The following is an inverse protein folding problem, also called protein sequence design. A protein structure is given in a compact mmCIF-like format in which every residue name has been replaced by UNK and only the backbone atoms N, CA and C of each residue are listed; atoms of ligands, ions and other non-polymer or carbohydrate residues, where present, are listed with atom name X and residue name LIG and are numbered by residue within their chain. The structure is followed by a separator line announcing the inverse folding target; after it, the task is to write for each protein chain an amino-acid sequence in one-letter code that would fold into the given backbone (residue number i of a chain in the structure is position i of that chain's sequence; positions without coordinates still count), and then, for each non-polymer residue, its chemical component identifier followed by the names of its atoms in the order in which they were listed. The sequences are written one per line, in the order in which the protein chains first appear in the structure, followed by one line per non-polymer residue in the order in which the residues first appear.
data_IF_666339757401
#
_entry.id   IF_666339757401
#
_cell.length_a   1.000
_cell.length_b   1.000
_cell.length_c   1.000
_cell.angle_alpha   90.00
_cell.angle_beta   90.00
_cell.angle_gamma   90.00
#
_symmetry.space_group_name_H-M   'P 1'
#
loop_
_entity.id
_entity.type
_entity.pdbx_description
1 polymer ?
#
# COMPACT_ATOMS: atom_id res chain seq x y z
N UNK A 1 -38.14 -21.37 53.70
CA UNK A 1 -36.96 -21.87 53.41
C UNK A 1 -36.67 -22.03 51.66
N UNK A 2 -35.68 -21.74 50.93
CA UNK A 2 -34.78 -20.54 50.88
C UNK A 2 -34.59 -20.80 49.76
N UNK A 3 -34.41 -19.23 49.36
CA UNK A 3 -34.05 -18.43 48.04
C UNK A 3 -32.26 -19.17 47.59
N UNK A 4 -32.49 -19.30 46.64
CA UNK A 4 -31.47 -19.49 45.80
C UNK A 4 -31.30 -18.80 44.45
N UNK A 5 -31.39 -17.84 43.97
CA UNK A 5 -31.17 -16.93 42.84
C UNK A 5 -29.34 -16.95 42.52
N UNK A 6 -28.88 -17.83 41.37
CA UNK A 6 -27.95 -18.06 41.28
C UNK A 6 -27.98 -16.96 40.19
N UNK A 7 -27.14 -15.50 40.17
CA UNK A 7 -26.80 -14.68 39.42
C UNK A 7 -25.86 -15.01 38.93
N UNK A 8 -25.76 -14.66 37.21
CA UNK A 8 -24.82 -15.16 36.44
C UNK A 8 -23.65 -14.18 36.56
N UNK A 9 -22.93 -14.75 37.01
CA UNK A 9 -21.48 -14.09 37.33
C UNK A 9 -20.95 -13.35 35.88
N UNK A 10 -20.94 -12.11 36.13
CA UNK A 10 -20.58 -11.11 35.30
C UNK A 10 -19.30 -11.64 35.19
N UNK A 11 -18.05 -12.37 35.04
CA UNK A 11 -16.95 -12.20 34.00
C UNK A 11 -16.36 -11.74 33.35
N UNK A 12 -16.33 -10.19 33.60
CA UNK A 12 -15.28 -9.42 32.72
C UNK A 12 -14.08 -10.25 33.33
N UNK A 13 -13.60 -10.95 32.61
CA UNK A 13 -12.17 -10.98 32.87
C UNK A 13 -11.67 -9.78 32.29
N UNK A 14 -11.11 -9.19 33.79
CA UNK A 14 -9.66 -8.24 33.85
C UNK A 14 -8.51 -8.10 33.33
N UNK A 15 -8.17 -7.68 31.95
CA UNK A 15 -6.66 -7.85 31.68
C UNK A 15 -5.73 -8.47 32.14
N UNK A 16 -4.87 -9.02 32.83
CA UNK A 16 -3.39 -8.45 33.56
C UNK A 16 -2.52 -7.74 33.84
N UNK A 17 -3.13 -6.59 32.95
CA UNK A 17 -2.26 -5.31 32.53
C UNK A 17 -3.82 -4.47 33.06
N UNK A 18 -3.68 -3.83 34.14
CA UNK A 18 -4.07 -2.74 34.55
C UNK A 18 -3.61 -1.21 33.29
N UNK A 19 -4.28 -1.87 32.12
CA UNK A 19 -3.94 -1.23 30.55
C UNK A 19 -4.72 -0.82 29.89
N UNK A 20 -4.67 0.05 28.46
CA UNK A 20 -5.57 -0.38 27.58
C UNK A 20 -4.67 -1.17 26.41
N UNK A 21 -5.40 -2.59 25.53
CA UNK A 21 -4.41 -2.66 24.36
C UNK A 21 -4.73 -1.55 23.10
N UNK A 22 -3.20 -1.19 23.04
CA UNK A 22 -3.45 0.08 21.92
C UNK A 22 -2.26 -0.24 20.40
N UNK A 23 -2.14 0.57 19.24
CA UNK A 23 -1.22 0.62 18.19
C UNK A 23 -0.73 1.55 18.29
N UNK A 24 0.91 1.46 18.89
CA UNK A 24 1.13 2.64 18.55
C UNK A 24 2.57 2.82 16.92
N UNK A 25 2.21 4.04 16.20
CA UNK A 25 2.47 3.57 14.51
C UNK A 25 3.95 4.67 14.62
N UNK A 26 4.86 4.51 13.91
CA UNK A 26 6.23 5.10 13.54
C UNK A 26 5.89 5.63 12.37
N UNK A 27 6.12 6.72 12.27
CA UNK A 27 5.79 7.80 10.85
C UNK A 27 7.65 7.76 10.12
N UNK A 28 7.51 7.20 9.06
CA UNK A 28 8.46 7.99 8.15
C UNK A 28 9.08 8.89 7.41
N UNK A 29 8.93 9.77 6.55
CA UNK A 29 9.03 10.88 5.87
C UNK A 29 8.27 12.04 5.80
N UNK A 30 6.82 11.55 6.63
CA UNK A 30 5.82 12.50 6.87
C UNK A 30 6.53 13.29 8.03
N UNK A 31 6.97 12.94 8.86
CA UNK A 31 7.52 13.66 10.11
C UNK A 31 8.72 14.94 9.59
N UNK A 32 9.42 14.06 8.05
CA UNK A 32 10.41 15.63 7.49
C UNK A 32 9.87 16.42 7.03
N UNK A 33 8.39 16.76 6.81
CA UNK A 33 8.11 17.30 5.85
C UNK A 33 7.35 18.90 6.76
N UNK A 34 7.75 20.02 6.74
CA UNK A 34 7.84 21.21 7.49
C UNK A 34 6.48 21.65 7.60
N UNK A 35 6.22 22.76 7.33
CA UNK A 35 4.84 23.25 6.79
C UNK A 35 3.67 22.83 7.08
N UNK A 36 3.78 21.66 5.40
CA UNK A 36 2.82 21.14 5.55
C UNK A 36 2.76 19.47 6.04
N UNK A 37 2.86 19.55 7.55
CA UNK A 37 3.61 18.54 8.14
C UNK A 37 1.44 18.15 8.56
N UNK A 38 1.11 18.82 9.20
CA UNK A 38 -0.17 18.29 9.80
C UNK A 38 -1.40 17.75 8.87
N UNK A 39 -1.24 18.21 7.40
CA UNK A 39 -2.13 17.63 6.44
C UNK A 39 -1.79 16.76 6.12
N UNK A 40 -0.44 15.96 6.57
CA UNK A 40 -0.05 14.90 5.94
C UNK A 40 -0.49 13.76 7.37
N UNK A 41 -0.47 14.57 8.57
CA UNK A 41 -0.98 13.30 9.58
C UNK A 41 -2.12 12.95 9.60
N UNK A 42 -2.95 14.42 9.40
CA UNK A 42 -4.59 14.23 9.30
C UNK A 42 -4.46 12.82 7.67
N UNK A 43 -3.90 13.20 6.86
CA UNK A 43 -4.47 12.34 5.64
C UNK A 43 -4.30 10.93 6.05
N UNK A 44 -3.18 10.58 7.10
CA UNK A 44 -2.48 9.70 7.59
C UNK A 44 -3.60 8.63 8.20
N UNK A 45 -4.20 9.69 9.23
CA UNK A 45 -5.18 9.13 10.28
C UNK A 45 -6.17 8.48 9.32
N UNK A 46 -6.74 9.08 8.59
CA UNK A 46 -7.88 9.12 7.77
C UNK A 46 -7.61 8.06 7.12
N UNK A 47 -6.51 7.61 6.32
CA UNK A 47 -6.18 6.62 5.62
C UNK A 47 -5.91 5.20 6.70
N UNK A 48 -5.88 5.65 7.62
CA UNK A 48 -5.44 4.30 8.77
C UNK A 48 -7.22 3.78 9.52
N UNK A 49 -8.08 4.66 9.55
CA UNK A 49 -9.59 4.60 10.09
C UNK A 49 -9.92 4.16 8.55
N UNK A 50 -9.71 4.33 7.63
CA UNK A 50 -10.45 3.64 6.28
C UNK A 50 -10.06 2.60 6.49
N UNK A 51 -9.08 1.83 6.37
CA UNK A 51 -8.00 0.52 6.34
C UNK A 51 -9.10 -0.01 7.37
N UNK A 52 -8.87 -0.13 8.55
CA UNK A 52 -9.08 -0.66 9.59
C UNK A 52 -10.48 -0.78 9.98
N UNK A 53 -11.55 0.08 9.12
CA UNK A 53 -12.91 0.22 9.76
C UNK A 53 -13.64 -1.12 9.28
N UNK A 54 -13.11 -2.30 8.18
CA UNK A 54 -14.20 -3.57 8.48
C UNK A 54 -13.82 -4.55 9.83
N UNK A 55 -12.74 -4.03 10.43
CA UNK A 55 -12.18 -4.47 11.37
C UNK A 55 -12.76 -3.97 12.87
N UNK A 56 -12.31 -3.46 12.80
CA UNK A 56 -12.98 -1.76 13.87
C UNK A 56 -12.97 -0.44 13.76
N UNK A 57 -14.64 0.36 14.46
CA UNK A 57 -13.71 1.58 14.66
C UNK A 57 -13.19 2.02 15.91
N UNK A 58 -12.19 2.49 15.18
CA UNK A 58 -11.19 3.00 16.04
C UNK A 58 -10.63 4.85 16.25
N UNK A 59 -10.25 4.98 17.78
CA UNK A 59 -9.96 6.19 17.60
C UNK A 59 -8.33 6.39 17.04
N UNK A 60 -7.76 7.51 16.52
CA UNK A 60 -6.59 7.82 15.90
C UNK A 60 -5.88 9.06 16.45
N UNK A 61 -5.57 8.91 18.02
CA UNK A 61 -4.63 10.37 18.46
C UNK A 61 -3.44 10.62 17.92
N UNK A 62 -3.33 11.74 17.60
CA UNK A 62 -1.90 12.44 17.07
C UNK A 62 -1.20 12.94 17.91
N UNK A 63 0.25 13.34 18.74
CA UNK A 63 0.28 13.66 19.39
C UNK A 63 1.92 13.57 19.08
N UNK A 64 2.86 14.55 18.71
CA UNK A 64 4.18 15.55 18.68
C UNK A 64 5.09 14.00 17.58
N UNK A 65 4.06 13.45 16.95
CA UNK A 65 4.95 12.50 15.80
C UNK A 65 5.08 11.14 15.92
N UNK A 66 3.69 11.09 16.76
CA UNK A 66 3.33 9.41 16.98
C UNK A 66 1.79 9.29 17.01
N UNK A 67 1.41 7.72 16.46
CA UNK A 67 0.21 8.22 16.12
C UNK A 67 -0.11 6.82 17.24
N UNK A 68 -1.57 7.14 18.01
CA UNK A 68 -2.07 6.40 18.71
C UNK A 68 -3.37 5.40 18.73
N UNK A 69 -3.41 3.86 17.71
CA UNK A 69 -4.08 3.72 17.66
C UNK A 69 -5.06 2.81 18.49
N UNK A 70 -6.41 3.26 19.35
CA UNK A 70 -7.30 2.79 20.05
C UNK A 70 -8.67 2.09 19.85
N UNK A 71 -9.42 1.27 20.69
CA UNK A 71 -9.96 1.03 20.57
C UNK A 71 -10.98 0.98 22.24
N UNK A 72 -12.15 1.63 22.40
CA UNK A 72 -12.58 1.47 23.98
C UNK A 72 -12.77 -0.09 23.77
N UNK A 73 -12.80 -0.80 24.73
CA UNK A 73 -13.44 -2.35 24.96
C UNK A 73 -12.73 -3.05 24.05
N UNK A 74 -11.57 -2.99 23.71
CA UNK A 74 -10.76 -4.08 22.38
C UNK A 74 -10.52 -5.06 23.41
N UNK A 75 -10.61 -6.20 22.78
CA UNK A 75 -9.68 -7.37 23.04
C UNK A 75 -8.23 -7.41 22.57
N UNK A 76 -7.62 -8.14 22.77
CA UNK A 76 -5.85 -8.22 22.04
C UNK A 76 -6.18 -8.57 20.88
N UNK A 77 -6.50 -9.91 20.28
CA UNK A 77 -6.98 -10.20 19.10
C UNK A 77 -7.82 -9.61 17.92
N UNK A 78 -8.74 -8.64 18.26
CA UNK A 78 -9.36 -7.24 17.88
C UNK A 78 -8.27 -6.44 17.22
N UNK A 79 -7.32 -6.15 18.40
CA UNK A 79 -6.16 -5.19 17.95
C UNK A 79 -4.95 -5.77 17.56
N UNK A 80 -4.85 -6.95 17.69
CA UNK A 80 -3.58 -7.82 16.61
C UNK A 80 -4.39 -7.89 14.92
N UNK A 81 -5.21 -7.73 14.82
CA UNK A 81 -5.92 -7.56 13.37
C UNK A 81 -5.84 -6.06 13.02
N UNK A 82 -5.91 -5.43 13.70
CA UNK A 82 -5.53 -4.23 13.74
C UNK A 82 -4.64 -3.89 13.35
N UNK A 83 -3.69 -4.17 14.26
CA UNK A 83 -2.20 -3.47 14.31
C UNK A 83 -1.64 -4.82 12.36
N UNK A 84 -1.87 -5.25 12.44
CA UNK A 84 -1.40 -6.54 10.89
C UNK A 84 -2.26 -5.22 9.73
N UNK A 85 -3.68 -4.67 9.91
CA UNK A 85 -3.92 -4.28 8.42
C UNK A 85 -3.40 -2.91 8.57
N UNK A 86 -2.83 -2.20 9.60
CA UNK A 86 -2.19 -0.98 9.36
C UNK A 86 -0.80 -1.46 8.77
N UNK A 87 -0.50 -2.43 8.68
CA UNK A 87 0.96 -2.77 8.07
C UNK A 87 0.75 -2.24 6.61
N UNK A 88 -0.31 -2.42 5.86
CA UNK A 88 -0.37 -1.91 4.43
C UNK A 88 -0.69 -0.50 4.45
N UNK A 89 -0.96 0.56 5.20
CA UNK A 89 -1.31 1.59 5.06
C UNK A 89 0.34 2.51 4.87
N UNK A 90 0.51 3.03 3.28
CA UNK A 90 1.21 4.02 3.56
C UNK A 90 1.38 5.27 3.71
N UNK A 91 3.15 5.13 4.34
CA UNK A 91 3.47 6.32 5.07
C UNK A 91 3.52 5.75 6.82
N UNK A 92 3.41 4.47 7.19
CA UNK A 92 3.75 3.70 8.58
C UNK A 92 5.07 3.12 8.06
N UNK A 93 5.94 3.30 9.00
CA UNK A 93 7.14 2.73 9.15
C UNK A 93 7.15 1.36 9.97
N UNK A 94 6.50 1.33 11.01
CA UNK A 94 6.47 0.67 11.77
C UNK A 94 5.21 0.68 13.38
N UNK A 95 4.09 -0.64 13.08
CA UNK A 95 3.34 -0.48 14.10
C UNK A 95 3.88 -1.80 14.86
N UNK A 96 3.17 -0.91 16.50
CA UNK A 96 3.67 -1.65 17.57
C UNK A 96 2.49 -2.15 18.38
N UNK A 97 1.86 -3.32 18.77
CA UNK A 97 1.00 -3.55 19.53
C UNK A 97 1.96 -2.98 20.88
N UNK A 98 1.23 -2.14 21.77
CA UNK A 98 1.77 -1.91 23.16
C UNK A 98 0.80 -1.82 24.10
N UNK A 99 0.96 -1.78 25.43
CA UNK A 99 -0.16 -1.37 26.31
C UNK A 99 -0.07 -0.38 26.59
N UNK A 100 -0.71 0.91 26.97
CA UNK A 100 -1.28 1.79 27.36
C UNK A 100 -1.62 1.80 28.40
N UNK A 101 -0.44 2.38 29.32
CA UNK A 101 -0.47 2.01 30.96
C UNK A 101 -0.05 3.43 31.65
N UNK A 102 -0.61 3.46 33.38
CA UNK A 102 -0.80 4.18 34.32
C UNK A 102 0.40 5.02 33.71
N UNK A 103 1.05 6.39 34.30
CA UNK A 103 2.02 7.00 34.41
C UNK A 103 3.02 6.78 35.75
N UNK A 104 3.05 5.36 36.57
CA UNK A 104 3.57 4.87 37.99
C UNK A 104 4.17 4.04 37.60
N UNK A 105 5.16 3.36 38.18
CA UNK A 105 5.96 2.47 38.33
C UNK A 105 5.41 1.03 38.03
N UNK A 106 4.36 0.95 39.24
CA UNK A 106 3.73 -0.45 39.12
C UNK A 106 2.70 -0.73 38.42
N UNK A 107 2.72 0.07 37.53
CA UNK A 107 1.78 -0.14 35.76
C UNK A 107 2.45 -0.99 34.96
N UNK A 108 3.80 -0.12 34.82
CA UNK A 108 4.89 -0.23 34.18
C UNK A 108 5.44 -1.67 34.07
N UNK A 109 5.80 -1.74 35.29
CA UNK A 109 6.44 -3.32 35.82
C UNK A 109 5.27 -4.41 34.95
N UNK A 110 3.61 -4.58 36.23
CA UNK A 110 2.98 -5.61 35.31
C UNK A 110 3.06 -5.53 33.80
N UNK A 111 3.10 -4.28 33.04
CA UNK A 111 3.14 -4.45 31.66
C UNK A 111 4.20 -5.25 30.77
N UNK A 112 5.60 -4.84 31.60
CA UNK A 112 6.69 -5.67 31.15
C UNK A 112 6.54 -6.82 31.71
N UNK A 113 6.31 -7.30 32.84
CA UNK A 113 6.12 -8.85 32.81
C UNK A 113 4.97 -9.57 31.55
N UNK A 114 4.25 -9.53 31.36
CA UNK A 114 3.22 -9.61 30.86
C UNK A 114 3.79 -9.65 29.29
N UNK A 115 4.23 -8.58 29.09
CA UNK A 115 4.90 -8.88 27.47
C UNK A 115 6.18 -10.16 27.50
N UNK A 116 7.16 -10.11 28.26
CA UNK A 116 7.81 -10.79 28.88
C UNK A 116 7.49 -12.37 28.91
N UNK A 117 6.52 -12.75 29.15
CA UNK A 117 5.82 -14.48 30.04
C UNK A 117 6.06 -14.75 28.61
N UNK A 118 6.32 -16.12 29.19
CA UNK A 118 6.84 -17.33 27.87
C UNK A 118 7.76 -16.75 26.73
N UNK A 119 8.32 -15.92 27.15
CA UNK A 119 9.23 -15.72 25.97
C UNK A 119 10.84 -16.16 26.41
N UNK A 120 11.63 -16.61 25.37
CA UNK A 120 13.14 -17.10 25.89
C UNK A 120 13.73 -16.83 25.00
N UNK A 121 15.08 -16.57 25.28
CA UNK A 121 16.58 -16.25 24.72
C UNK A 121 16.77 -14.91 25.67
N UNK A 122 17.39 -13.85 24.81
CA UNK A 122 18.28 -12.82 25.15
C UNK A 122 17.34 -11.74 25.28
N UNK A 123 17.24 -10.74 26.17
CA UNK A 123 16.68 -9.58 26.20
C UNK A 123 16.91 -8.01 26.06
N UNK A 124 16.65 -7.04 25.79
CA UNK A 124 17.03 -5.97 26.49
C UNK A 124 15.98 -5.05 26.67
N UNK A 125 16.04 -4.15 27.72
CA UNK A 125 15.03 -3.20 28.57
C UNK A 125 15.62 -1.58 27.77
N UNK A 126 15.05 -0.41 26.69
CA UNK A 126 14.84 0.47 25.93
C UNK A 126 13.92 1.55 26.24
N UNK A 127 14.18 2.05 27.05
CA UNK A 127 13.47 3.62 27.38
C UNK A 127 13.54 5.13 26.87
N UNK A 128 12.34 5.31 26.72
CA UNK A 128 12.34 6.80 25.87
C UNK A 128 11.71 7.66 26.55
N UNK A 129 12.00 8.69 27.02
CA UNK A 129 11.48 9.63 28.25
C UNK A 129 11.14 10.99 26.98
N UNK A 130 9.58 11.20 26.95
CA UNK A 130 9.05 12.34 26.62
C UNK A 130 8.89 13.35 27.15
N UNK A 131 8.04 12.76 28.81
CA UNK A 131 8.01 14.26 29.85
C UNK A 131 8.96 13.74 30.74
N UNK A 132 10.71 14.22 31.51
CA UNK A 132 11.31 14.35 32.22
C UNK A 132 10.86 14.27 33.41
N UNK A 133 9.66 14.30 33.80
CA UNK A 133 8.94 14.69 35.26
C UNK A 133 8.63 13.73 35.86
N UNK A 134 8.93 11.88 35.11
CA UNK A 134 8.80 10.95 35.23
C UNK A 134 9.90 11.29 35.92
N UNK A 135 9.96 10.01 37.55
CA UNK A 135 10.34 10.30 38.70
C UNK A 135 12.10 9.30 38.43
N UNK A 136 12.09 8.54 37.60
CA UNK A 136 13.07 7.97 37.05
C UNK A 136 13.71 7.98 35.80
N UNK A 137 14.74 8.42 35.54
CA UNK A 137 15.46 8.56 34.30
C UNK A 137 15.41 7.49 33.68
N UNK A 138 15.71 7.56 31.86
CA UNK A 138 15.68 6.45 31.28
C UNK A 138 16.40 4.74 31.48
N UNK A 139 17.70 5.16 32.01
CA UNK A 139 18.54 4.45 32.37
C UNK A 139 18.32 3.99 33.98
N UNK A 140 17.55 4.47 34.82
CA UNK A 140 17.27 3.68 36.37
C UNK A 140 15.73 3.35 35.25
N UNK A 141 15.30 3.07 34.61
CA UNK A 141 14.17 2.42 34.41
C UNK A 141 14.15 1.45 33.75
N UNK A 142 15.71 1.55 32.43
CA UNK A 142 15.86 0.72 32.39
C UNK A 142 16.63 -0.86 33.11
N UNK A 143 17.18 -0.10 33.77
CA UNK A 143 17.98 -1.47 34.95
C UNK A 143 16.99 -2.03 35.56
N UNK A 144 16.09 -0.92 36.36
CA UNK A 144 14.69 -1.36 37.35
C UNK A 144 14.54 -2.71 36.70
N UNK A 145 13.55 -2.36 35.61
CA UNK A 145 12.61 -3.01 34.38
C UNK A 145 13.44 -4.41 33.90
N UNK A 146 15.02 -4.27 33.72
CA UNK A 146 15.36 -5.25 33.28
C UNK A 146 15.88 -6.58 34.28
N UNK A 147 15.97 -5.69 36.06
CA UNK A 147 16.70 -6.52 36.45
C UNK A 147 15.21 -7.11 37.20
N UNK A 148 13.86 -6.72 37.37
CA UNK A 148 12.32 -7.34 37.52
C UNK A 148 12.47 -8.53 36.34
N UNK A 149 12.59 -8.21 34.96
CA UNK A 149 12.34 -9.35 33.92
C UNK A 149 13.57 -10.24 34.25
N UNK A 150 14.68 -10.50 34.30
CA UNK A 150 15.79 -11.24 34.53
C UNK A 150 15.49 -12.38 36.21
N UNK A 151 14.91 -11.46 37.05
CA UNK A 151 14.63 -12.01 38.39
C UNK A 151 13.55 -12.88 38.15
N UNK A 152 12.39 -12.30 37.58
CA UNK A 152 11.32 -13.50 37.23
C UNK A 152 11.29 -14.74 36.09
N UNK A 153 11.96 -14.50 35.04
CA UNK A 153 12.26 -15.42 34.26
C UNK A 153 13.92 -15.95 33.60
N UNK A 154 14.34 -15.84 34.60
CA UNK A 154 15.95 -15.61 34.49
C UNK A 154 16.67 -15.74 33.34
N UNK A 155 16.12 -14.78 32.00
CA UNK A 155 15.93 -14.79 30.98
C UNK A 155 17.53 -13.96 30.93
N UNK A 156 18.72 -13.90 30.04
CA UNK A 156 19.95 -13.13 29.81
C UNK A 156 19.54 -11.82 29.24
N UNK A 157 20.12 -10.90 30.04
CA UNK A 157 20.76 -9.49 29.49
C UNK A 157 21.60 -9.48 28.37
N UNK A 158 21.22 -8.36 27.17
CA UNK A 158 21.99 -8.45 26.04
C UNK A 158 21.34 -6.87 25.45
N UNK A 159 22.47 -6.43 25.68
CA UNK A 159 22.63 -4.61 25.30
C UNK A 159 22.54 -4.49 23.55
N UNK A 160 23.12 -5.39 22.76
CA UNK A 160 24.00 -5.40 21.61
C UNK A 160 23.10 -6.75 20.96
N UNK A 161 22.16 -6.72 19.95
CA UNK A 161 21.37 -7.57 19.10
C UNK A 161 20.81 -8.74 20.01
N UNK A 162 19.98 -8.30 20.85
CA UNK A 162 18.69 -9.11 21.92
C UNK A 162 17.73 -9.51 21.03
N UNK A 163 17.24 -10.71 20.98
CA UNK A 163 16.46 -11.62 20.80
C UNK A 163 14.81 -10.86 20.94
N UNK A 164 15.12 -10.31 22.09
CA UNK A 164 13.47 -9.85 22.46
C UNK A 164 13.85 -8.10 22.65
N UNK A 165 13.20 -7.02 22.16
CA UNK A 165 13.13 -5.75 22.84
C UNK A 165 12.49 -5.29 23.59
N UNK A 166 12.18 -4.83 24.82
CA UNK A 166 11.32 -4.10 25.66
C UNK A 166 11.15 -2.63 25.20
N UNK A 167 10.40 -2.17 24.92
CA UNK A 167 10.22 -1.04 24.72
C UNK A 167 9.51 -0.24 25.83
N UNK A 168 9.70 1.00 26.48
CA UNK A 168 9.23 2.09 27.33
C UNK A 168 9.31 3.50 26.83
N UNK A 169 7.93 3.97 26.26
CA UNK A 169 8.09 5.27 26.00
C UNK A 169 7.36 5.86 26.97
N UNK A 170 7.64 6.43 27.73
CA UNK A 170 6.93 7.74 28.76
C UNK A 170 6.64 8.92 28.17
N UNK A 171 5.43 9.27 28.10
CA UNK A 171 4.75 10.28 27.60
C UNK A 171 4.31 11.01 28.56
N UNK A 172 3.10 12.22 28.25
CA UNK A 172 2.87 13.33 29.50
C UNK A 172 2.14 12.43 30.42
N UNK A 173 1.05 11.70 29.95
CA UNK A 173 0.00 11.61 30.86
C UNK A 173 -0.54 9.84 31.00
N UNK A 174 0.75 8.94 30.36
CA UNK A 174 0.71 7.68 30.17
C UNK A 174 1.76 7.05 30.03
N UNK A 175 2.27 6.16 29.60
CA UNK A 175 3.33 5.10 29.27
C UNK A 175 3.22 4.16 28.00
N UNK A 176 3.91 3.60 27.29
CA UNK A 176 3.27 2.72 26.43
C UNK A 176 4.78 1.69 26.73
N UNK A 177 4.03 0.37 27.02
CA UNK A 177 4.67 -0.44 26.78
C UNK A 177 4.64 -1.85 25.68
N UNK A 178 5.73 -1.68 24.93
CA UNK A 178 5.79 -2.78 23.61
C UNK A 178 7.31 -3.94 23.63
N UNK A 179 6.77 -4.87 23.00
CA UNK A 179 8.08 -5.48 22.13
C UNK A 179 8.07 -5.85 20.82
N UNK A 180 9.06 -5.62 20.28
CA UNK A 180 9.14 -5.73 18.56
C UNK A 180 8.21 -4.84 18.18
N UNK A 181 7.90 -5.39 16.65
CA UNK A 181 7.08 -4.34 16.00
C UNK A 181 6.40 -4.67 14.69
N UNK A 182 5.77 -4.55 14.04
CA UNK A 182 5.48 -5.01 12.26
C UNK A 182 5.87 -3.89 11.74
N UNK A 183 6.65 -4.38 10.62
CA UNK A 183 7.03 -3.48 9.67
C UNK A 183 6.30 -2.82 8.69
N UNK A 184 6.11 -1.50 8.38
CA UNK A 184 5.02 -0.76 7.47
C UNK A 184 5.49 -0.58 6.08
N UNK A 185 4.52 0.14 5.27
CA UNK A 185 4.77 0.10 3.96
C UNK A 185 6.32 0.90 3.57
N UNK A 186 5.99 2.20 4.52
CA UNK A 186 6.49 3.52 4.93
C UNK A 186 6.37 4.34 3.78
N UNK A 187 7.16 5.51 3.29
CA UNK A 187 6.30 6.18 1.82
C UNK A 187 5.72 7.43 2.77
N UNK A 188 4.79 7.83 1.65
CA UNK A 188 4.02 9.23 1.80
C UNK A 188 2.42 8.27 1.75
N UNK A 189 1.28 8.84 2.76
CA UNK A 189 0.11 8.99 2.83
C UNK A 189 -0.46 9.07 1.70
N UNK A 190 -1.20 7.89 1.18
CA UNK A 190 -2.27 7.94 -0.43
C UNK A 190 -3.48 9.11 -0.71
N UNK A 191 -3.22 9.92 -1.48
CA UNK A 191 -3.71 10.84 -1.76
C UNK A 191 -2.76 12.57 -1.45
N UNK A 192 -2.14 12.15 -1.26
CA UNK A 192 -0.80 13.47 -0.43
C UNK A 192 -0.30 14.29 -1.69
N UNK A 193 -0.26 13.52 -2.84
CA UNK A 193 0.57 13.79 -3.75
C UNK A 193 -0.31 14.02 -5.41
N UNK A 194 -1.48 13.85 -5.13
CA UNK A 194 -2.71 14.10 -5.92
C UNK A 194 -2.95 12.79 -6.53
N UNK A 195 -3.70 12.54 -7.82
CA UNK A 195 -4.44 11.73 -8.70
C UNK A 195 -3.63 11.10 -9.96
N UNK A 196 -3.27 9.82 -10.57
CA UNK A 196 -3.03 9.72 -11.51
C UNK A 196 -3.71 8.54 -12.15
N UNK A 197 -3.64 7.98 -13.33
CA UNK A 197 -4.03 6.73 -14.07
C UNK A 197 -3.21 5.46 -14.14
N UNK A 198 -2.91 4.44 -14.17
CA UNK A 198 -2.42 3.47 -14.18
C UNK A 198 -3.01 2.90 -15.65
N UNK A 199 -1.65 2.73 -16.01
CA UNK A 199 -2.18 2.01 -17.62
C UNK A 199 -1.79 -0.18 -17.19
N UNK A 200 -3.15 -0.78 -16.38
CA UNK A 200 -2.99 -2.08 -15.46
C UNK A 200 -3.36 -2.72 -16.91
N UNK A 201 -1.85 -3.72 -17.13
CA UNK A 201 -1.66 -4.91 -18.03
C UNK A 201 -1.98 -5.73 -17.46
N UNK A 202 -2.14 -7.11 -17.64
CA UNK A 202 -2.29 -8.59 -16.96
C UNK A 202 -0.66 -8.93 -16.36
N UNK A 203 0.19 -8.23 -16.30
CA UNK A 203 1.79 -8.77 -16.76
C UNK A 203 1.99 -7.84 -14.92
N UNK A 204 3.31 -9.00 -14.81
CA UNK A 204 4.06 -8.58 -13.53
C UNK A 204 4.37 -7.03 -13.15
N UNK A 205 4.34 -6.26 -14.06
CA UNK A 205 5.22 -4.68 -13.80
C UNK A 205 4.39 -3.47 -13.77
N UNK A 206 3.42 -3.39 -14.06
CA UNK A 206 2.18 -2.29 -14.10
C UNK A 206 1.72 -2.08 -12.50
N UNK A 207 1.23 -3.74 -12.22
CA UNK A 207 0.74 -3.46 -10.05
C UNK A 207 1.95 -3.08 -9.37
N UNK A 208 3.22 -3.10 -10.26
CA UNK A 208 4.37 -3.03 -9.05
C UNK A 208 4.72 -1.61 -9.11
N UNK A 209 4.34 -0.81 -10.48
CA UNK A 209 4.38 0.27 -10.57
C UNK A 209 3.59 1.71 -10.17
N UNK A 210 2.13 0.94 -9.84
CA UNK A 210 1.29 1.51 -9.22
C UNK A 210 1.32 1.45 -7.60
N UNK A 211 2.05 0.29 -7.47
CA UNK A 211 2.18 0.14 -5.60
C UNK A 211 3.64 0.84 -5.33
N UNK A 212 4.30 1.45 -6.29
CA UNK A 212 5.43 2.53 -5.98
C UNK A 212 4.60 3.83 -6.11
N UNK A 213 4.23 4.12 -7.37
CA UNK A 213 3.28 5.73 -7.01
C UNK A 213 2.40 5.94 -5.74
N UNK A 214 1.60 4.39 -5.01
CA UNK A 214 0.71 4.70 -3.74
C UNK A 214 1.55 5.15 -3.02
N UNK A 215 2.92 4.53 -2.45
CA UNK A 215 3.98 4.70 -1.65
C UNK A 215 4.25 5.93 -2.07
N UNK A 216 4.38 6.65 -2.99
CA UNK A 216 4.36 8.36 -2.98
C UNK A 216 3.44 9.11 -2.66
N UNK A 217 2.67 8.52 -2.09
CA UNK A 217 1.72 9.76 -1.87
C UNK A 217 0.22 9.81 -3.26
N UNK A 218 0.14 9.08 -4.30
CA UNK A 218 -0.33 8.99 -5.32
C UNK A 218 -1.70 8.34 -5.24
N UNK A 219 -3.05 8.89 -5.50
CA UNK A 219 -4.09 8.52 -5.62
C UNK A 219 -4.15 7.53 -6.91
N UNK A 220 -4.70 6.31 -6.88
CA UNK A 220 -4.21 5.87 -8.07
C UNK A 220 -5.64 5.22 -8.65
N UNK A 221 -6.20 5.58 -10.08
CA UNK A 221 -7.38 4.62 -10.93
C UNK A 221 -6.93 4.16 -11.61
N UNK A 222 -7.04 2.78 -12.19
CA UNK A 222 -6.65 1.80 -12.86
C UNK A 222 -7.21 1.78 -14.52
N UNK A 223 -6.73 1.63 -15.46
CA UNK A 223 -7.24 1.85 -16.81
C UNK A 223 -6.64 0.41 -17.43
N UNK A 224 -7.64 -0.69 -17.97
CA UNK A 224 -7.06 -1.91 -18.32
C UNK A 224 -8.05 -1.73 -19.69
N UNK A 225 -6.97 -2.31 -21.12
CA UNK A 225 -7.51 -2.57 -22.41
C UNK A 225 -7.55 -4.17 -22.63
N UNK A 226 -8.58 -4.76 -23.05
CA UNK A 226 -9.14 -5.74 -23.16
C UNK A 226 -8.96 -5.99 -24.71
N UNK A 227 -8.67 -7.30 -25.44
CA UNK A 227 -8.73 -7.49 -26.35
C UNK A 227 -9.98 -7.92 -27.00
N UNK A 228 -11.49 -7.88 -26.06
CA UNK A 228 -12.67 -7.89 -26.97
C UNK A 228 -12.92 -7.08 -27.91
N UNK A 229 -13.80 -7.81 -28.87
CA UNK A 229 -14.28 -8.78 -28.76
C UNK A 229 -13.71 -10.03 -29.12
N UNK A 230 -12.13 -10.49 -29.28
CA UNK A 230 -11.14 -11.08 -30.24
C UNK A 230 -10.78 -11.98 -29.32
N UNK A 231 -10.68 -11.66 -27.82
CA UNK A 231 -10.23 -12.75 -26.75
C UNK A 231 -11.46 -12.82 -26.12
N UNK A 232 -11.07 -13.92 -24.88
CA UNK A 232 -12.17 -13.67 -24.05
C UNK A 232 -11.99 -12.60 -22.79
N UNK A 233 -12.51 -13.29 -21.55
CA UNK A 233 -12.42 -11.92 -20.52
C UNK A 233 -11.34 -12.62 -19.33
N UNK A 234 -10.70 -13.66 -19.69
CA UNK A 234 -9.78 -13.61 -18.79
C UNK A 234 -8.49 -12.48 -18.43
N UNK A 235 -8.24 -11.50 -19.48
CA UNK A 235 -7.34 -10.58 -19.12
C UNK A 235 -8.23 -9.78 -18.22
N UNK A 236 -9.07 -9.40 -18.38
CA UNK A 236 -10.10 -8.49 -17.11
C UNK A 236 -10.29 -9.10 -15.52
N UNK A 237 -10.03 -10.49 -16.07
CA UNK A 237 -10.54 -11.59 -14.61
C UNK A 237 -8.92 -11.00 -14.06
N UNK A 238 -8.05 -11.22 -14.75
CA UNK A 238 -6.57 -10.64 -14.07
C UNK A 238 -6.00 -9.18 -13.88
N UNK A 239 -6.61 -8.47 -14.22
CA UNK A 239 -6.59 -7.02 -14.18
C UNK A 239 -7.63 -6.47 -12.92
N UNK A 240 -8.78 -7.28 -12.76
CA UNK A 240 -9.17 -7.51 -11.53
C UNK A 240 -8.69 -7.81 -10.79
N UNK A 241 -8.09 -9.05 -10.50
CA UNK A 241 -7.56 -9.97 -9.62
C UNK A 241 -6.31 -8.72 -8.59
N UNK A 242 -5.60 -8.35 -9.43
CA UNK A 242 -4.75 -7.74 -9.30
C UNK A 242 -4.74 -6.36 -8.89
N UNK A 243 -6.23 -5.79 -8.73
CA UNK A 243 -6.50 -3.97 -8.02
C UNK A 243 -7.15 -4.62 -7.18
N UNK A 244 -7.59 -5.65 -7.19
CA UNK A 244 -8.37 -6.00 -5.59
C UNK A 244 -6.91 -6.33 -5.18
N UNK A 245 -6.07 -6.94 -5.14
CA UNK A 245 -4.89 -7.18 -4.15
C UNK A 245 -4.27 -6.04 -3.74
N UNK A 246 -4.03 -4.43 -4.81
CA UNK A 246 -3.43 -3.25 -4.66
C UNK A 246 -4.73 -3.07 -3.59
N UNK A 247 -6.14 -2.73 -3.56
CA UNK A 247 -6.81 -1.87 -2.95
C UNK A 247 -6.26 -2.00 -1.25
N UNK A 248 -5.89 -3.31 -0.97
CA UNK A 248 -5.46 -3.31 0.56
C UNK A 248 -4.45 -1.72 0.93
N UNK A 249 -3.98 -1.09 -0.18
CA UNK A 249 -2.97 -0.03 0.00
C UNK A 249 -3.93 1.25 0.11
N UNK A 250 -5.10 1.32 -0.61
CA UNK A 250 -5.15 2.71 -1.07
C UNK A 250 -6.65 2.75 -0.42
N UNK A 251 -7.64 1.79 -0.81
CA UNK A 251 -8.82 1.66 -0.45
C UNK A 251 -9.78 2.24 -1.45
N UNK A 252 -10.89 1.48 -1.96
CA UNK A 252 -11.88 2.31 -3.25
C UNK A 252 -11.01 2.27 -4.12
N UNK A 253 -10.75 1.28 -4.86
CA UNK A 253 -9.93 1.34 -6.07
C UNK A 253 -10.76 1.12 -7.18
N UNK A 254 -10.92 2.09 -8.26
CA UNK A 254 -11.47 1.45 -9.42
C UNK A 254 -10.80 1.29 -10.73
N UNK A 255 -11.51 0.29 -11.46
CA UNK A 255 -10.79 -0.07 -12.88
C UNK A 255 -11.87 -0.13 -13.86
N UNK A 256 -11.55 0.83 -14.45
CA UNK A 256 -12.09 1.38 -16.18
C UNK A 256 -11.31 0.16 -17.31
N UNK A 257 -12.45 -0.67 -17.83
CA UNK A 257 -11.88 -1.37 -18.51
C UNK A 257 -12.41 -1.44 -20.33
N UNK A 258 -11.45 -0.83 -20.94
CA UNK A 258 -12.23 -0.62 -22.49
C UNK A 258 -11.95 -1.71 -23.11
N UNK A 259 -12.60 -2.07 -23.84
CA UNK A 259 -12.88 -2.88 -25.27
C UNK A 259 -11.96 -2.77 -26.26
N UNK A 260 -10.88 -2.95 -26.84
CA UNK A 260 -9.92 -2.39 -27.70
C UNK A 260 -9.35 -3.30 -28.94
N UNK A 261 -10.18 -4.71 -28.87
CA UNK A 261 -9.86 -5.12 -30.32
C UNK A 261 -10.05 -4.62 -31.13
N UNK A 262 -11.27 -4.05 -31.25
CA UNK A 262 -11.91 -3.39 -32.95
C UNK A 262 -10.55 -2.17 -33.49
N UNK A 263 -10.13 -1.22 -32.24
CA UNK A 263 -9.23 -0.52 -32.59
C UNK A 263 -7.82 -1.07 -33.09
N UNK A 264 -7.21 -2.28 -32.53
CA UNK A 264 -5.96 -3.15 -32.63
C UNK A 264 -6.03 -3.20 -34.48
N UNK A 265 -7.60 -3.74 -34.74
CA UNK A 265 -7.92 -4.43 -35.87
C UNK A 265 -7.32 -3.51 -36.86
N UNK A 266 -7.87 -2.05 -36.98
CA UNK A 266 -8.24 -0.83 -37.00
C UNK A 266 -6.85 -0.43 -37.63
N UNK A 267 -5.78 -0.27 -36.45
CA UNK A 267 -4.49 -0.19 -37.00
C UNK A 267 -3.63 -0.75 -37.39
N UNK A 268 -3.98 -2.32 -37.63
CA UNK A 268 -3.25 -2.98 -38.26
C UNK A 268 -3.65 -3.35 -39.86
N UNK A 269 -4.77 -2.94 -40.41
CA UNK A 269 -5.37 -2.17 -41.34
C UNK A 269 -4.75 -1.13 -41.73
N UNK A 270 -4.37 -0.19 -41.35
CA UNK A 270 -3.87 1.33 -41.54
C UNK A 270 -2.44 1.00 -42.26
N UNK A 271 -1.53 -0.30 -42.35
CA UNK A 271 0.01 -0.22 -42.77
C UNK A 271 0.49 0.12 -41.99
N UNK A 272 0.21 -0.29 -40.41
CA UNK A 272 1.28 0.45 -39.11
C UNK A 272 2.30 -0.66 -39.16
N UNK A 273 2.33 -1.70 -39.41
CA UNK A 273 3.22 -3.02 -39.88
C UNK A 273 4.34 -2.78 -38.33
N UNK A 274 5.53 -3.05 -38.30
CA UNK A 274 6.48 -2.73 -37.52
C UNK A 274 6.17 -1.95 -36.69
N UNK A 275 5.63 -0.43 -36.85
CA UNK A 275 4.74 0.42 -35.90
C UNK A 275 3.86 0.06 -35.14
N UNK A 276 2.78 -0.69 -35.47
CA UNK A 276 1.96 -1.09 -35.12
C UNK A 276 1.76 -1.29 -34.01
N UNK A 277 2.66 -2.05 -32.80
CA UNK A 277 2.79 -1.99 -31.23
C UNK A 277 2.90 -0.76 -30.76
N UNK A 278 3.72 -0.19 -31.44
CA UNK A 278 3.77 1.54 -31.02
C UNK A 278 2.46 2.81 -31.10
N UNK A 279 2.36 2.25 -32.33
CA UNK A 279 0.95 3.35 -32.93
C UNK A 279 -0.20 2.80 -31.81
N UNK A 280 -0.14 1.63 -31.23
CA UNK A 280 -1.60 0.47 -30.51
C UNK A 280 -1.03 1.70 -28.94
N UNK A 281 0.39 1.44 -28.43
CA UNK A 281 0.41 1.76 -27.12
C UNK A 281 0.33 3.30 -27.00
N UNK A 282 0.53 4.09 -28.43
CA UNK A 282 0.49 5.50 -28.22
C UNK A 282 -1.32 5.98 -28.50
N UNK A 283 -2.35 5.01 -28.89
CA UNK A 283 -3.60 4.95 -28.48
C UNK A 283 -3.96 4.91 -27.55
N UNK A 284 -3.39 3.84 -26.92
CA UNK A 284 -3.93 3.58 -25.14
C UNK A 284 -3.06 5.03 -24.20
N UNK A 285 -2.42 5.33 -24.14
CA UNK A 285 -1.82 6.12 -23.63
C UNK A 285 -2.92 7.95 -24.02
N UNK A 286 -3.42 7.83 -25.24
CA UNK A 286 -4.15 9.25 -25.72
C UNK A 286 -5.77 8.87 -25.14
N UNK A 287 -6.19 7.66 -25.09
CA UNK A 287 -7.27 7.38 -24.11
C UNK A 287 -7.30 7.18 -22.84
N UNK A 288 -5.76 6.89 -22.34
CA UNK A 288 -5.43 7.01 -21.05
C UNK A 288 -5.55 8.62 -20.64
N UNK A 289 -5.19 9.66 -21.23
CA UNK A 289 -5.34 11.00 -21.11
C UNK A 289 -6.58 11.72 -20.98
N UNK A 290 -7.38 11.21 -21.88
CA UNK A 290 -8.68 11.90 -21.90
C UNK A 290 -9.69 11.41 -20.78
N UNK A 291 -9.13 10.02 -20.57
CA UNK A 291 -9.79 8.93 -19.08
C UNK A 291 -9.13 10.20 -17.69
N UNK A 292 -8.14 10.01 -17.77
CA UNK A 292 -7.51 10.91 -16.75
C UNK A 292 -7.70 12.41 -16.39
N UNK A 293 -8.01 13.01 -17.37
CA UNK A 293 -8.61 14.60 -17.38
C UNK A 293 -10.35 14.28 -16.94
N UNK A 294 -11.00 13.22 -17.46
CA UNK A 294 -12.37 13.33 -16.81
C UNK A 294 -11.99 13.12 -15.11
N UNK A 295 -11.40 12.19 -14.78
CA UNK A 295 -11.08 11.51 -13.64
C UNK A 295 -10.48 12.82 -12.93
N UNK A 296 -9.92 13.89 -13.36
CA UNK A 296 -9.41 15.18 -12.77
C UNK A 296 -7.80 14.16 -12.05
N UNK A 297 -6.87 13.07 -12.99
CA UNK A 297 -6.03 13.30 -12.80
C UNK A 297 -4.50 13.58 -13.49
N UNK A 298 -3.54 13.72 -12.88
CA UNK A 298 -2.53 15.03 -13.26
C UNK A 298 -1.71 13.94 -13.92
N UNK A 299 -1.39 12.58 -14.35
CA UNK A 299 -0.39 11.65 -14.62
C UNK A 299 -0.96 10.88 -15.27
N UNK A 300 -0.38 10.16 -16.09
CA UNK A 300 -0.23 8.45 -16.14
C UNK A 300 0.52 8.01 -15.58
N UNK A 301 0.54 6.56 -15.52
CA UNK A 301 1.48 5.88 -14.72
C UNK A 301 1.73 4.09 -15.37
N UNK A 302 2.84 3.84 -15.99
CA UNK A 302 3.12 2.90 -17.07
C UNK A 302 4.02 2.55 -16.17
N UNK A 303 4.01 0.61 -16.30
CA UNK A 303 5.24 -0.16 -15.89
C UNK A 303 6.47 -0.54 -16.52
N UNK A 304 6.91 0.40 -17.12
CA UNK A 304 7.60 0.48 -18.41
C UNK A 304 9.05 0.22 -17.75
N UNK A 305 10.05 -0.64 -18.27
CA UNK A 305 11.16 -0.28 -17.54
C UNK A 305 12.55 -0.38 -18.67
N UNK A 306 13.45 0.10 -18.79
CA UNK A 306 14.41 0.71 -20.00
C UNK A 306 15.08 -0.37 -20.51
N UNK A 307 14.86 -0.71 -21.92
CA UNK A 307 15.65 -1.96 -22.60
C UNK A 307 15.33 -3.26 -21.98
N UNK A 308 13.75 -3.56 -21.07
CA UNK A 308 13.47 -4.95 -20.81
C UNK A 308 12.77 -5.28 -22.29
N UNK A 309 12.43 -5.05 -23.27
CA UNK A 309 11.65 -5.31 -24.32
C UNK A 309 11.80 -4.13 -25.52
N UNK A 310 11.63 -4.53 -26.52
CA UNK A 310 11.76 -3.74 -28.03
C UNK A 310 10.72 -2.40 -27.93
N UNK A 311 9.72 -2.49 -27.40
CA UNK A 311 9.30 -1.37 -26.93
C UNK A 311 9.07 -0.48 -26.20
N UNK A 312 10.72 -0.24 -25.32
CA UNK A 312 10.96 -0.02 -24.34
C UNK A 312 12.27 0.83 -24.52
N UNK A 313 13.16 0.57 -25.57
CA UNK A 313 13.93 1.38 -26.06
C UNK A 313 13.70 2.99 -25.85
N UNK A 314 15.05 3.93 -25.33
CA UNK A 314 14.70 5.17 -25.28
C UNK A 314 14.37 5.86 -26.38
N UNK A 315 14.07 5.59 -27.97
CA UNK A 315 13.48 6.38 -28.57
C UNK A 315 12.38 5.65 -28.80
N UNK A 316 11.59 4.60 -28.40
CA UNK A 316 10.33 4.32 -28.62
C UNK A 316 9.78 4.84 -27.13
N UNK A 317 10.37 4.89 -26.07
CA UNK A 317 9.55 6.09 -24.79
C UNK A 317 9.80 7.09 -24.97
N UNK A 318 10.82 7.82 -26.24
CA UNK A 318 10.21 8.94 -26.45
C UNK A 318 8.94 9.22 -27.21
N UNK A 319 8.77 8.45 -28.12
CA UNK A 319 8.10 8.65 -28.99
C UNK A 319 6.62 7.50 -28.71
N UNK A 320 6.96 7.41 -27.19
CA UNK A 320 5.15 7.17 -26.33
C UNK A 320 5.13 8.46 -25.83
N UNK A 321 6.39 9.33 -25.04
CA UNK A 321 5.75 10.55 -24.50
C UNK A 321 5.30 11.66 -25.35
N UNK A 322 5.89 11.90 -26.84
CA UNK A 322 5.16 13.03 -27.65
C UNK A 322 3.78 12.50 -27.82
N UNK A 323 2.92 11.32 -27.40
CA UNK A 323 1.37 11.04 -27.92
C UNK A 323 0.39 11.82 -26.77
N UNK A 324 1.03 12.32 -25.94
CA UNK A 324 0.02 13.14 -24.99
C UNK A 324 0.72 13.97 -24.06
N UNK A 325 0.03 14.77 -23.60
CA UNK A 325 0.56 16.19 -22.92
C UNK A 325 0.77 15.97 -20.99
N UNK A 326 0.00 15.14 -20.61
CA UNK A 326 0.09 14.68 -19.68
C UNK A 326 1.38 14.16 -19.50
N UNK A 327 2.01 13.93 -18.01
CA UNK A 327 3.66 13.63 -17.75
C UNK A 327 3.04 12.08 -17.31
N UNK A 328 4.05 11.22 -18.17
CA UNK A 328 4.02 9.49 -17.95
C UNK A 328 4.98 9.34 -17.08
N UNK A 329 4.43 9.09 -15.75
CA UNK A 329 5.67 8.59 -14.75
C UNK A 329 5.89 7.17 -15.19
N UNK A 330 7.32 7.06 -14.82
CA UNK A 330 7.66 5.34 -14.95
C UNK A 330 8.60 4.51 -14.14
N UNK A 331 7.98 4.46 -12.72
CA UNK A 331 8.15 4.52 -11.27
C UNK A 331 9.86 2.89 -11.33
N UNK A 332 9.46 2.01 -12.67
CA UNK A 332 10.39 0.94 -13.09
C UNK A 332 11.80 1.07 -13.82
N UNK A 333 11.74 2.72 -14.59
CA UNK A 333 12.53 3.14 -15.96
C UNK A 333 13.97 2.54 -15.65
N UNK A 334 14.26 2.32 -13.90
CA UNK A 334 15.90 1.71 -14.12
C UNK A 334 15.73 0.51 -13.34
N UNK A 335 14.81 -0.34 -12.75
CA UNK A 335 14.85 -1.39 -12.06
C UNK A 335 15.48 -2.64 -13.14
N UNK A 336 15.95 -3.64 -12.39
CA UNK A 336 15.71 -5.25 -13.31
C UNK A 336 14.62 -6.01 -13.14
N UNK A 337 14.66 -6.88 -13.99
CA UNK A 337 13.55 -7.55 -14.09
C UNK A 337 13.54 -8.71 -12.39
N UNK A 338 14.67 -8.51 -12.06
CA UNK A 338 14.92 -9.79 -10.36
C UNK A 338 14.22 -8.82 -9.55
N UNK A 339 14.57 -7.35 -9.75
CA UNK A 339 13.78 -6.71 -8.57
C UNK A 339 12.57 -5.89 -8.53
N UNK A 340 11.65 -6.15 -10.01
CA UNK A 340 10.51 -6.23 -10.22
C UNK A 340 9.61 -7.29 -9.68
N UNK A 341 10.56 -8.20 -9.82
CA UNK A 341 9.78 -10.02 -9.67
C UNK A 341 9.32 -9.96 -8.08
N UNK A 342 10.92 -10.06 -7.53
CA UNK A 342 10.92 -9.70 -5.88
C UNK A 342 9.83 -8.74 -5.52
N UNK A 343 9.77 -7.46 -6.05
CA UNK A 343 8.58 -6.02 -5.07
C UNK A 343 7.45 -6.92 -5.99
N UNK A 344 7.09 -7.67 -6.87
CA UNK A 344 5.90 -8.23 -7.40
C UNK A 344 5.60 -9.27 -5.79
N UNK A 345 6.44 -9.90 -5.32
CA UNK A 345 5.89 -11.30 -4.27
C UNK A 345 5.70 -10.49 -3.08
N UNK A 346 6.46 -9.50 -3.04
CA UNK A 346 6.45 -8.95 -1.71
C UNK A 346 5.19 -8.07 -1.57
N UNK A 347 4.25 -7.48 -2.42
CA UNK A 347 3.43 -6.57 -2.12
C UNK A 347 2.06 -8.15 -2.64
N UNK A 348 2.16 -9.64 -2.79
CA UNK A 348 1.47 -10.61 -3.78
C UNK A 348 0.74 -10.02 -5.04
N UNK A 349 1.16 -10.01 -5.76
CA UNK A 349 0.94 -9.73 -7.01
C UNK A 349 1.39 -10.99 -8.33
N UNK A 350 2.31 -10.93 -7.56
CA UNK A 350 3.13 -12.67 -8.79
C UNK A 350 2.85 -12.84 -9.18
N UNK A 351 1.80 -13.85 -8.21
CA UNK A 351 1.47 -15.51 -8.95
C UNK A 351 0.19 -14.90 -9.83
N UNK A 352 -0.97 -13.71 -9.23
CA UNK A 352 -1.92 -14.06 -10.17
C UNK A 352 -1.35 -13.07 -11.48
N UNK A 353 -0.52 -12.23 -11.96
CA UNK A 353 0.30 -11.97 -12.96
C UNK A 353 0.40 -13.48 -13.67
N UNK A 354 1.32 -14.20 -12.99
CA UNK A 354 1.79 -15.27 -14.01
C UNK A 354 0.20 -16.55 -14.31
N UNK A 355 -0.73 -15.78 -14.44
CA UNK A 355 -2.21 -16.74 -15.03
C UNK A 355 -2.22 -16.75 -15.96
N UNK A 356 -2.23 -17.51 -16.51
CA UNK A 356 -2.39 -17.70 -18.09
C UNK A 356 -3.49 -17.01 -18.55
N UNK A 357 -3.21 -15.66 -19.45
CA UNK A 357 -4.17 -15.04 -20.38
C UNK A 357 -3.74 -15.22 -21.43
N UNK A 358 -4.84 -14.60 -22.51
CA UNK A 358 -4.49 -13.92 -24.26
C UNK A 358 -3.90 -12.40 -23.92
N UNK A 359 -3.03 -12.10 -23.89
CA UNK A 359 -3.03 -10.37 -23.52
C UNK A 359 -3.31 -9.78 -25.11
N UNK A 360 -3.81 -8.75 -25.04
CA UNK A 360 -4.71 -7.39 -25.76
C UNK A 360 -2.83 -7.35 -26.94
N UNK A 361 -1.74 -6.97 -26.22
CA UNK A 361 -0.89 -6.40 -27.18
C UNK A 361 -0.49 -8.24 -28.31
N UNK A 362 -0.39 -9.07 -27.53
CA UNK A 362 0.41 -10.34 -28.43
C UNK A 362 -0.71 -11.19 -29.44
N UNK A 363 -1.42 -10.97 -29.48
CA UNK A 363 -2.55 -11.57 -30.60
C UNK A 363 -2.09 -11.16 -32.00
N UNK A 364 -2.14 -9.77 -32.07
CA UNK A 364 -2.17 -9.13 -33.36
C UNK A 364 -0.23 -8.23 -33.32
N UNK A 365 0.62 -8.94 -32.72
CA UNK A 365 1.90 -8.52 -32.38
C UNK A 365 2.42 -8.75 -33.96
N UNK A 366 3.12 -7.31 -34.81
CA UNK A 366 4.25 -7.84 -35.65
C UNK A 366 5.30 -8.64 -35.77
N UNK A 367 5.43 -9.49 -36.60
CA UNK A 367 6.63 -9.81 -37.05
C UNK A 367 8.17 -10.00 -36.28
N UNK A 368 8.22 -8.70 -36.64
CA UNK A 368 9.41 -7.92 -36.34
C UNK A 368 8.91 -6.27 -35.66
N UNK A 369 9.10 -6.70 -34.82
CA UNK A 369 8.61 -4.91 -33.79
C UNK A 369 10.04 -4.21 -34.15
N UNK A 370 9.48 -3.00 -34.04
CA UNK A 370 10.27 -1.65 -34.15
C UNK A 370 11.17 -1.20 -33.04
N UNK A 371 12.65 -1.55 -33.12
CA UNK A 371 13.37 -0.62 -31.60
C UNK A 371 13.73 0.43 -31.57
N UNK A 372 13.04 1.46 -33.25
CA UNK A 372 13.16 2.81 -32.49
C UNK A 372 12.42 3.41 -33.90
N UNK A 373 11.21 3.67 -33.38
CA UNK A 373 10.17 4.72 -34.19
C UNK A 373 10.51 5.86 -34.30
N UNK A 374 10.20 6.09 -35.57
CA UNK A 374 10.14 7.63 -35.90
C UNK A 374 8.99 8.36 -35.89
N UNK A 375 9.05 9.34 -35.25
CA UNK A 375 7.90 10.14 -34.44
C UNK A 375 7.42 10.27 -35.84
N UNK A 376 7.40 11.03 -36.64
CA UNK A 376 6.85 11.84 -38.07
C UNK A 376 5.70 10.45 -38.56
N UNK A 377 6.54 9.32 -38.22
CA UNK A 377 5.81 8.41 -39.57
C UNK A 377 4.95 8.14 -38.50
N UNK A 378 5.01 7.79 -36.66
CA UNK A 378 3.72 7.27 -36.02
C UNK A 378 2.19 8.90 -36.13
N UNK A 379 2.93 9.77 -35.89
CA UNK A 379 2.06 11.21 -36.76
C UNK A 379 1.19 10.70 -37.94
N UNK A 380 2.25 10.23 -38.66
CA UNK A 380 1.72 10.10 -40.37
C UNK A 380 0.10 9.03 -40.34
N UNK A 381 0.65 8.15 -39.35
CA UNK A 381 -0.53 6.88 -38.86
C UNK A 381 -1.47 7.72 -38.32
N UNK A 382 -1.37 8.03 -36.97
CA UNK A 382 -2.55 8.67 -36.07
C UNK A 382 -3.72 9.58 -36.88
N UNK A 383 -2.79 10.90 -38.06
CA UNK A 383 -3.59 11.16 -39.23
C UNK A 383 -5.04 10.36 -40.28
N UNK A 384 -4.12 9.33 -40.24
CA UNK A 384 -4.81 8.51 -41.43
C UNK A 384 -5.93 7.61 -40.13
N UNK A 385 -5.97 7.51 -38.99
CA UNK A 385 -6.44 6.66 -37.88
C UNK A 385 -7.80 7.50 -37.17
N UNK A 386 -7.97 9.26 -37.80
CA UNK A 386 -8.49 10.12 -36.54
C UNK A 386 -7.86 9.54 -34.92
N UNK A 387 -7.14 9.32 -34.65
CA UNK A 387 -6.79 9.11 -33.11
C UNK A 387 -7.35 10.01 -32.21
N UNK A 388 -7.68 10.84 -32.05
CA UNK A 388 -7.74 11.73 -31.49
C UNK A 388 -9.50 11.64 -31.33
N UNK A 389 -10.27 11.18 -32.22
CA UNK A 389 -11.83 10.82 -32.20
C UNK A 389 -11.99 9.62 -31.98
N UNK A 390 -10.85 8.53 -32.12
CA UNK A 390 -10.92 7.39 -31.77
C UNK A 390 -10.55 6.96 -30.35
N UNK A 391 -10.08 7.83 -29.78
CA UNK A 391 -9.07 7.66 -28.38
C UNK A 391 -10.90 8.20 -27.30
N UNK A 392 -11.82 9.25 -27.87
CA UNK A 392 -12.37 9.30 -26.96
C UNK A 392 -13.56 9.02 -26.88
N UNK A 393 -14.12 8.02 -28.33
CA UNK A 393 -14.54 7.40 -28.72
C UNK A 393 -14.64 5.52 -27.44
N UNK A 394 -13.39 5.32 -27.15
CA UNK A 394 -12.46 4.45 -26.54
C UNK A 394 -12.94 4.90 -25.03
N UNK A 395 -12.64 6.00 -24.78
CA UNK A 395 -12.83 6.37 -23.14
C UNK A 395 -14.20 6.22 -22.74
N UNK A 396 -15.19 6.85 -24.09
CA UNK A 396 -16.70 6.69 -23.93
C UNK A 396 -17.08 5.38 -23.46
N UNK A 397 -16.53 4.04 -24.03
CA UNK A 397 -16.90 3.06 -24.12
C UNK A 397 -16.24 2.03 -22.64
N UNK A 398 -16.12 3.13 -22.00
CA UNK A 398 -15.49 2.28 -20.36
C UNK A 398 -16.40 2.01 -19.73
N UNK A 399 -15.89 0.24 -18.59
CA UNK A 399 -16.68 0.05 -17.80
C UNK A 399 -16.01 0.28 -16.43
N UNK A 400 -16.85 0.11 -15.91
CA UNK A 400 -16.21 0.84 -14.44
C UNK A 400 -16.46 -0.37 -13.44
N UNK A 401 -15.49 -1.04 -12.98
CA UNK A 401 -15.72 -2.18 -11.17
C UNK A 401 -14.82 -1.50 -10.89
N UNK A 402 -15.42 -1.79 -9.37
CA UNK A 402 -14.70 -1.96 -8.06
C UNK A 402 -14.27 -2.77 -6.94
N UNK A 403 -13.05 -3.45 -7.38
CA UNK A 403 -12.34 -4.53 -7.10
C UNK A 403 -12.22 -3.89 -5.61
N UNK A 404 -12.57 -5.00 -4.62
CA UNK A 404 -12.25 -4.36 -3.03
C UNK A 404 -11.90 -5.74 -2.56
N UNK A 405 -10.77 -4.90 -1.80
CA UNK A 405 -9.82 -5.98 -0.85
C UNK A 405 -10.44 -6.46 0.62
N UNK A 406 -10.37 -7.65 1.07
CA UNK A 406 -11.00 -8.46 1.66
C UNK A 406 -12.30 -9.40 1.66
N UNK A 407 -12.86 -9.43 2.47
CA UNK A 407 -14.44 -10.17 2.43
C UNK A 407 -15.37 -9.52 2.52
N UNK A 408 -16.45 -9.60 1.23
CA UNK A 408 -17.76 -8.60 0.81
C UNK A 408 -18.38 -9.04 1.61
N UNK A 409 -18.48 -9.92 2.62
CA UNK A 409 -19.67 -10.76 3.61
C UNK A 409 -19.67 -9.74 4.98
N UNK A 410 -18.98 -8.36 4.78
CA UNK A 410 -19.53 -7.61 6.64
C UNK A 410 -19.79 -5.97 5.63
N UNK A 411 -20.59 -6.29 5.24
CA UNK A 411 -21.98 -4.95 4.72
C UNK A 411 -22.99 -4.87 5.38
#
# INVERSE_FOLDING_TARGET
MTTLETAPADVREQSPVDGEPCVLLKLGEVVLKGKNRELFERRLADNVRQAVRPIARVDVIRRHGVFIVRKHEADLATMERVAQRITDVMGIVWAHRAWRVGKDLASVERAALELMDGRTGTFAVRSRRRDKRFPMTSTELDRHIGALVAGRYGQPVRLKDPAHTLSIEVDRDEVFVYSGGLPGQGGLPVGMSGRGLVLMSGGIDSPVAAYRMMRRGLRVDYLHFSGMPFTGPESIYKAYALVRELDKFQGGSRLFVVPFGKAQQQIKSSGADRLAVIAQRRLMLRTGEVLARRLRGSALITGDALGQVSSQTLANITALDDAVELPILRPLVGMDKIEIMDQARRVRTLSISELPDEDCCTMLAPRRAETRAKIDDLRQIEKRLDVGELADQLADSVQEHRPVYGDVSAS
#
